data_IF_520969060610
#
_entry.id   IF_520969060610
#
_cell.length_a   1.000
_cell.length_b   1.000
_cell.length_c   1.000
_cell.angle_alpha   90.00
_cell.angle_beta   90.00
_cell.angle_gamma   90.00
#
_symmetry.space_group_name_H-M   'P 1'
#
loop_
_entity.id
_entity.type
_entity.pdbx_description
1 polymer ?
#
# COMPACT_ATOMS: atom_id res chain seq x y z
N UNK A 1 22.87 -17.64 -21.70
CA UNK A 1 22.67 -17.43 -20.12
C UNK A 1 21.58 -17.34 -19.59
N UNK A 2 21.20 -18.96 -19.60
CA UNK A 2 19.83 -19.06 -19.81
C UNK A 2 19.59 -19.03 -18.13
N UNK A 3 17.63 -18.01 -18.63
CA UNK A 3 17.10 -17.57 -17.29
C UNK A 3 16.64 -18.95 -16.36
N UNK A 4 16.70 -18.94 -15.65
CA UNK A 4 16.82 -19.51 -14.17
C UNK A 4 15.27 -19.70 -14.68
N UNK A 5 14.07 -20.95 -14.62
CA UNK A 5 13.18 -20.79 -14.37
C UNK A 5 12.29 -20.19 -13.15
N UNK A 6 11.67 -19.48 -12.89
CA UNK A 6 10.95 -18.82 -11.64
C UNK A 6 10.32 -19.75 -11.01
N UNK A 7 11.10 -20.66 -9.95
CA UNK A 7 10.47 -21.39 -8.95
C UNK A 7 8.41 -20.93 -8.69
N UNK A 8 7.49 -21.89 -9.04
CA UNK A 8 6.72 -22.02 -8.66
C UNK A 8 6.74 -21.74 -7.29
N UNK A 9 5.85 -20.49 -7.01
CA UNK A 9 5.78 -19.71 -5.64
C UNK A 9 5.46 -21.26 -4.48
N UNK A 10 6.31 -21.90 -3.88
CA UNK A 10 6.00 -23.16 -2.34
C UNK A 10 5.03 -21.90 -1.68
N UNK A 11 4.09 -22.75 -1.45
CA UNK A 11 2.88 -22.43 -0.78
C UNK A 11 3.30 -22.86 0.81
N UNK A 12 4.57 -22.12 1.14
CA UNK A 12 4.66 -21.50 2.58
C UNK A 12 3.59 -21.49 2.88
N UNK A 13 2.70 -22.21 4.04
CA UNK A 13 1.65 -21.56 4.88
C UNK A 13 2.22 -20.57 5.83
N UNK A 14 2.24 -19.37 5.54
CA UNK A 14 1.89 -18.21 6.43
C UNK A 14 1.06 -18.05 6.78
N UNK A 15 1.14 -18.03 8.41
CA UNK A 15 0.14 -17.81 9.65
C UNK A 15 -0.45 -15.92 9.00
N UNK A 16 -0.25 -15.97 8.18
CA UNK A 16 -1.05 -14.34 7.87
C UNK A 16 -2.42 -14.61 7.94
N UNK A 17 -3.44 -15.62 8.26
CA UNK A 17 -4.82 -15.68 8.63
C UNK A 17 -5.16 -14.40 9.29
N UNK A 18 -4.71 -13.64 10.25
CA UNK A 18 -4.70 -12.24 11.24
C UNK A 18 -4.92 -10.86 10.33
N UNK A 19 -4.29 -11.44 9.46
CA UNK A 19 -4.46 -10.09 7.87
C UNK A 19 -5.72 -10.31 7.17
N UNK A 20 -5.91 -11.35 6.66
CA UNK A 20 -7.12 -12.19 6.10
C UNK A 20 -8.38 -11.44 6.47
N UNK A 21 -8.92 -12.09 7.95
CA UNK A 21 -9.66 -12.15 8.79
C UNK A 21 -10.04 -10.25 9.01
N UNK A 22 -9.33 -9.50 8.96
CA UNK A 22 -9.14 -7.49 9.23
C UNK A 22 -9.27 -6.65 8.15
N UNK A 23 -9.04 -7.86 7.12
CA UNK A 23 -9.41 -6.59 5.73
C UNK A 23 -10.40 -6.56 5.18
N UNK A 24 -11.96 -7.05 5.84
CA UNK A 24 -13.16 -6.90 5.16
C UNK A 24 -13.60 -5.14 6.22
N UNK A 25 -12.78 -5.02 7.14
CA UNK A 25 -12.92 -4.30 8.19
C UNK A 25 -12.36 -3.19 8.02
N UNK A 26 -10.65 -3.30 7.40
CA UNK A 26 -10.32 -2.47 6.83
C UNK A 26 -10.59 -1.51 5.45
N UNK A 27 -10.62 -2.75 4.60
CA UNK A 27 -11.22 -2.31 3.10
C UNK A 27 -12.77 -1.40 3.66
N UNK A 28 -13.57 -1.10 4.52
CA UNK A 28 -14.81 -0.23 4.77
C UNK A 28 -13.82 0.99 5.52
N UNK A 29 -13.09 0.74 6.12
CA UNK A 29 -12.33 2.28 7.04
C UNK A 29 -11.67 2.80 6.05
N UNK A 30 -11.25 2.29 4.64
CA UNK A 30 -10.65 3.07 3.48
C UNK A 30 -11.58 3.63 3.03
N UNK A 31 -13.01 3.45 2.89
CA UNK A 31 -14.00 3.96 1.91
C UNK A 31 -14.14 5.72 2.00
N UNK A 32 -13.90 6.24 2.96
CA UNK A 32 -13.71 7.67 3.17
C UNK A 32 -12.31 8.53 2.30
N UNK A 33 -11.80 7.51 2.05
CA UNK A 33 -10.31 8.00 1.25
C UNK A 33 -10.85 8.35 -0.50
N UNK A 34 -12.14 8.19 -0.78
CA UNK A 34 -13.12 8.48 -2.09
C UNK A 34 -12.67 10.17 -2.16
N UNK A 35 -13.66 10.44 -1.01
CA UNK A 35 -13.97 12.32 -0.67
C UNK A 35 -12.31 12.65 -0.50
N UNK A 36 -11.24 11.92 -0.60
CA UNK A 36 -9.84 13.05 -0.71
C UNK A 36 -9.30 12.45 -2.14
N UNK A 37 -9.66 11.58 -2.74
CA UNK A 37 -9.27 11.52 -4.14
C UNK A 37 -10.22 12.12 -5.00
N UNK A 38 -11.64 11.57 -4.75
CA UNK A 38 -12.46 12.66 -5.61
C UNK A 38 -13.07 11.49 -6.32
N UNK A 39 -12.86 10.16 -6.51
CA UNK A 39 -12.70 8.88 -6.90
C UNK A 39 -13.24 7.43 -5.91
N UNK A 40 -13.83 6.52 -5.95
CA UNK A 40 -13.86 5.29 -5.32
C UNK A 40 -12.50 4.44 -5.32
N UNK A 41 -11.87 4.14 -4.17
CA UNK A 41 -10.39 3.22 -4.14
C UNK A 41 -11.35 2.01 -3.92
N UNK A 42 -10.34 1.51 -4.92
CA UNK A 42 -10.56 0.16 -4.72
C UNK A 42 -9.26 -1.03 -4.15
N UNK A 43 -9.30 -1.00 -2.64
CA UNK A 43 -8.31 -1.96 -2.24
C UNK A 43 -8.63 -3.69 -2.64
N UNK A 44 -7.06 -4.06 -2.59
CA UNK A 44 -6.78 -5.47 -3.65
C UNK A 44 -6.25 -6.10 -2.47
N UNK A 45 -6.52 -7.43 -2.13
CA UNK A 45 -5.65 -8.58 -1.39
C UNK A 45 -4.50 -8.71 -2.19
N UNK A 46 -3.47 -8.37 -1.97
CA UNK A 46 -1.79 -8.63 -2.40
C UNK A 46 -1.55 -9.86 -1.48
N UNK A 47 -0.48 -10.87 -2.17
CA UNK A 47 0.56 -12.01 -1.66
C UNK A 47 0.64 -11.38 0.03
N UNK A 48 0.42 -12.69 0.70
CA UNK A 48 0.70 -12.19 1.91
C UNK A 48 -0.78 -12.17 2.96
N UNK A 49 -1.81 -11.88 2.31
CA UNK A 49 -3.53 -11.29 2.31
C UNK A 49 -2.90 -9.87 3.00
N UNK A 50 -2.35 -9.21 3.27
CA UNK A 50 -2.38 -8.22 2.93
C UNK A 50 -3.35 -6.94 2.07
N UNK A 51 -3.91 -5.98 2.63
CA UNK A 51 -4.56 -5.22 1.76
C UNK A 51 -4.02 -4.01 1.02
N UNK A 52 -3.72 -3.69 -0.30
CA UNK A 52 -2.98 -2.66 -1.27
C UNK A 52 -3.73 -1.71 -1.87
N UNK A 53 -3.80 -0.13 -1.22
CA UNK A 53 -4.12 0.74 -2.38
C UNK A 53 -3.11 1.51 -3.23
N UNK A 54 -3.24 1.43 -4.03
CA UNK A 54 -2.90 2.49 -5.70
C UNK A 54 -3.79 3.75 -5.14
N UNK A 55 -2.80 4.72 -5.52
CA UNK A 55 -3.51 6.13 -5.40
C UNK A 55 -2.47 7.40 -6.07
N UNK A 56 -3.02 7.81 -7.45
CA UNK A 56 -2.64 9.15 -7.45
C UNK A 56 -1.17 9.83 -6.72
N UNK A 57 -0.48 10.29 -7.02
CA UNK A 57 1.16 11.15 -6.41
C UNK A 57 0.21 12.20 -5.33
N UNK A 58 -0.34 13.13 -6.57
CA UNK A 58 -0.75 14.25 -5.74
C UNK A 58 -2.10 13.81 -4.34
N UNK A 59 -2.46 12.69 -3.90
CA UNK A 59 -3.31 12.16 -3.01
C UNK A 59 -2.26 11.99 -2.01
N UNK A 60 -1.20 11.41 -1.69
CA UNK A 60 -0.48 10.80 -1.20
C UNK A 60 -0.51 10.94 0.12
N UNK A 61 -0.33 12.52 0.53
CA UNK A 61 0.15 12.94 1.48
C UNK A 61 -1.42 13.40 2.27
N UNK A 62 -2.12 13.46 1.60
CA UNK A 62 -3.49 13.57 2.14
C UNK A 62 -4.22 12.27 2.73
N UNK A 63 -3.96 11.18 1.77
CA UNK A 63 -3.99 10.19 2.31
C UNK A 63 -3.49 9.48 3.46
N UNK A 64 -1.80 9.57 4.07
CA UNK A 64 -0.95 8.98 4.97
C UNK A 64 -1.84 10.00 5.82
N UNK A 65 -2.42 11.14 5.96
CA UNK A 65 -2.78 12.13 7.26
C UNK A 65 -3.85 11.48 7.52
N UNK A 66 -5.22 10.77 6.76
CA UNK A 66 -5.91 10.27 6.48
C UNK A 66 -5.83 9.31 7.41
N UNK A 67 -4.95 8.26 6.86
CA UNK A 67 -4.42 6.98 8.01
C UNK A 67 -4.03 6.87 9.09
N UNK A 68 -2.81 8.07 9.39
CA UNK A 68 -2.33 8.36 10.63
C UNK A 68 -3.19 9.27 11.74
N UNK A 69 -4.33 9.56 11.25
CA UNK A 69 -5.08 10.44 12.49
C UNK A 69 -6.56 9.80 12.67
N UNK A 70 -6.49 9.65 11.54
CA UNK A 70 -8.69 8.82 11.60
C UNK A 70 -8.52 7.25 12.19
N UNK A 71 -7.25 6.85 11.20
CA UNK A 71 -7.38 5.05 11.54
C UNK A 71 -6.19 4.10 12.05
N UNK A 72 -5.59 5.25 12.64
CA UNK A 72 -4.15 5.28 13.99
C UNK A 72 -3.08 4.39 12.74
N UNK A 73 -2.57 4.45 12.10
CA UNK A 73 -1.75 4.02 11.43
C UNK A 73 -0.71 4.67 11.81
N UNK A 74 0.69 4.36 12.78
CA UNK A 74 1.43 5.14 13.61
C UNK A 74 2.63 4.62 13.28
N UNK A 75 3.05 3.77 12.30
CA UNK A 75 4.48 3.19 11.42
C UNK A 75 4.47 2.95 10.42
N UNK A 76 5.51 3.78 9.63
CA UNK A 76 5.25 3.94 8.30
C UNK A 76 7.16 2.95 8.32
N UNK A 77 6.57 1.53 8.24
CA UNK A 77 7.24 0.38 8.07
C UNK A 77 8.67 0.81 7.21
N UNK A 78 8.04 0.98 5.96
CA UNK A 78 9.11 1.03 4.39
C UNK A 78 8.72 1.87 3.76
N UNK A 79 9.36 2.44 3.08
CA UNK A 79 9.41 2.83 1.80
C UNK A 79 9.97 2.54 0.44
N UNK A 80 9.77 1.67 -0.84
CA UNK A 80 10.60 1.42 -1.45
C UNK A 80 10.24 2.26 -2.87
N UNK A 81 11.52 2.33 -3.50
CA UNK A 81 10.89 2.70 -5.32
C UNK A 81 11.09 1.28 -6.01
N UNK A 82 10.29 0.90 -6.72
CA UNK A 82 10.43 -0.37 -7.76
C UNK A 82 10.21 0.19 -9.25
N UNK A 83 11.27 -0.45 -9.84
CA UNK A 83 11.38 -0.12 -11.27
C UNK A 83 10.64 -1.49 -12.01
N UNK A 84 9.28 -0.66 -12.47
CA UNK A 84 8.61 -1.89 -13.46
C UNK A 84 9.37 -1.32 -14.43
N UNK A 85 9.02 -2.20 -15.74
CA UNK A 85 9.89 -2.09 -17.17
C UNK A 85 8.90 -1.23 -18.29
N UNK A 86 8.23 -0.60 -17.45
CA UNK A 86 7.18 0.50 -18.26
C UNK A 86 6.88 1.49 -17.40
N UNK A 87 6.83 1.83 -16.13
CA UNK A 87 7.04 2.58 -15.40
C UNK A 87 7.80 2.70 -14.15
N UNK A 88 7.94 3.83 -13.30
CA UNK A 88 8.06 3.74 -11.53
C UNK A 88 7.14 3.17 -10.55
N UNK A 89 7.59 2.85 -9.72
CA UNK A 89 6.48 2.87 -8.57
C UNK A 89 7.08 3.46 -7.37
N UNK A 90 6.16 4.40 -6.37
CA UNK A 90 6.65 4.30 -4.91
C UNK A 90 5.71 3.27 -4.22
N UNK A 91 6.33 2.21 -3.49
CA UNK A 91 5.32 1.68 -2.49
C UNK A 91 5.78 1.68 -0.75
N UNK A 92 4.82 2.17 -0.48
CA UNK A 92 4.75 2.56 1.35
C UNK A 92 4.15 1.43 2.07
N UNK A 93 4.23 0.57 2.80
CA UNK A 93 4.16 0.36 4.12
C UNK A 93 4.13 0.85 5.29
N UNK A 94 2.69 1.25 5.70
CA UNK A 94 2.05 1.63 6.77
C UNK A 94 1.42 0.62 7.70
N UNK A 95 1.19 0.82 8.94
CA UNK A 95 1.03 -0.09 9.97
C UNK A 95 0.17 0.54 11.53
N UNK A 96 -0.79 -0.07 11.91
CA UNK A 96 -1.45 0.29 13.12
C UNK A 96 -0.89 -0.67 13.77
N UNK A 97 0.44 0.08 14.37
CA UNK A 97 1.03 -1.04 15.93
C UNK A 97 -0.64 -1.58 16.80
N UNK A 98 -0.87 -0.71 17.02
CA UNK A 98 -2.37 -0.82 17.98
C UNK A 98 -3.29 -2.14 17.74
N UNK A 99 -3.41 -2.25 16.37
CA UNK A 99 -4.66 -2.91 15.47
C UNK A 99 -4.25 -4.21 15.27
N UNK A 100 -2.89 -4.16 15.01
CA UNK A 100 -2.16 -5.43 14.16
C UNK A 100 -2.64 -4.98 12.63
N UNK A 101 -2.94 -4.02 12.14
CA UNK A 101 -3.33 -4.22 10.51
C UNK A 101 -1.77 -3.80 9.92
N UNK A 102 -1.70 -3.63 8.70
CA UNK A 102 -0.46 -3.73 7.76
C UNK A 102 -1.60 -2.91 5.99
N UNK A 103 -0.82 -2.12 5.73
CA UNK A 103 -1.25 -1.52 4.27
C UNK A 103 -0.56 -1.25 3.39
N UNK A 104 -0.64 -1.82 2.54
CA UNK A 104 0.27 -1.40 1.32
C UNK A 104 -0.19 0.09 0.42
N UNK A 105 0.55 1.17 0.34
CA UNK A 105 0.15 1.94 -0.45
C UNK A 105 0.91 1.92 -1.52
N UNK A 106 0.53 2.01 -2.77
CA UNK A 106 1.04 2.13 -4.35
C UNK A 106 1.27 3.62 -4.78
N UNK A 107 2.12 4.15 -5.33
CA UNK A 107 1.96 5.48 -6.26
C UNK A 107 2.69 5.49 -7.54
N UNK A 108 1.83 5.02 -8.80
CA UNK A 108 2.77 5.05 -10.46
C UNK A 108 3.05 6.38 -10.44
N UNK A 109 4.55 6.50 -10.92
CA UNK A 109 5.53 7.44 -11.39
C UNK A 109 5.58 7.94 -12.92
N UNK A 110 5.91 8.47 -13.54
CA UNK A 110 5.86 9.06 -14.55
C UNK A 110 7.73 8.65 -14.30
N UNK A 111 8.24 7.95 -15.56
CA UNK A 111 9.63 7.51 -15.84
C UNK A 111 10.37 9.31 -16.39
N UNK A 112 9.84 10.05 -16.89
CA UNK A 112 10.50 11.07 -17.22
C UNK A 112 10.79 11.96 -15.90
N UNK A 113 9.63 12.10 -15.06
CA UNK A 113 9.61 12.84 -14.42
C UNK A 113 9.01 12.49 -13.12
N UNK A 114 9.91 11.27 -12.09
CA UNK A 114 9.73 10.73 -11.59
C UNK A 114 9.70 10.87 -9.50
N UNK A 115 8.40 12.63 -9.87
CA UNK A 115 8.61 13.12 -8.39
C UNK A 115 7.51 12.36 -7.49
N UNK A 116 7.49 12.26 -6.22
CA UNK A 116 6.37 11.88 -5.38
C UNK A 116 6.47 13.36 -4.04
N UNK A 117 5.28 13.85 -3.54
CA UNK A 117 5.75 14.37 -2.38
C UNK A 117 6.03 13.39 -1.23
N UNK A 118 6.95 14.46 -0.58
CA UNK A 118 7.50 13.33 0.83
C UNK A 118 6.43 13.45 2.45
N UNK A 119 6.88 12.38 2.95
CA UNK A 119 5.53 12.38 4.28
C UNK A 119 5.81 12.87 4.96
N UNK A 120 7.50 13.05 4.97
CA UNK A 120 7.83 13.48 6.29
C UNK A 120 7.42 14.68 7.18
N UNK A 121 5.73 15.18 6.81
CA UNK A 121 5.35 16.19 7.51
C UNK A 121 4.14 15.38 8.41
N UNK A 122 3.87 14.32 8.40
CA UNK A 122 2.81 13.26 8.23
C UNK A 122 3.78 12.67 9.81
#
# INVERSE_FOLDING_TARGET
>A
MDLIPRSKSVNIPTETRGYRDQNAALARDLAPIAQITGAAVAPQTIKGDFLGLEIERTHLVAVCRFLRDQLGFDLLSCISGVDMLDHLETVYHVRSTTRGQLLQLKVRLDQEKPEVDSVVSV
#
